data_IF_565287156523
#
_entry.id   IF_565287156523
#
_cell.length_a   1.000
_cell.length_b   1.000
_cell.length_c   1.000
_cell.angle_alpha   90.00
_cell.angle_beta   90.00
_cell.angle_gamma   90.00
#
_symmetry.space_group_name_H-M   'P 1'
#
loop_
_entity.id
_entity.type
_entity.pdbx_description
1 polymer ?
#
# COMPACT_ATOMS: atom_id res chain seq x y z
N UNK A 1 -21.27 -13.26 -21.24
CA UNK A 1 -20.77 -12.40 -20.62
C UNK A 1 -20.69 -11.16 -20.70
N UNK A 2 -21.29 -9.92 -20.11
CA UNK A 2 -21.55 -8.56 -19.99
C UNK A 2 -20.41 -7.94 -19.55
N UNK A 3 -19.95 -7.30 -20.73
CA UNK A 3 -18.63 -6.77 -20.55
C UNK A 3 -19.36 -5.09 -19.22
N UNK A 4 -18.54 -5.21 -18.54
CA UNK A 4 -19.03 -3.87 -17.32
C UNK A 4 -17.66 -2.85 -17.92
N UNK A 5 -17.54 -1.93 -18.17
CA UNK A 5 -16.62 -0.85 -18.15
C UNK A 5 -16.32 -0.33 -16.60
N UNK A 6 -15.42 -0.30 -16.28
CA UNK A 6 -15.12 0.44 -14.89
C UNK A 6 -14.97 1.79 -14.83
N UNK A 7 -14.94 2.70 -13.80
CA UNK A 7 -14.10 4.40 -14.02
C UNK A 7 -13.54 4.22 -12.63
N UNK A 8 -12.11 4.34 -13.16
CA UNK A 8 -10.78 4.01 -12.55
C UNK A 8 -10.45 6.10 -11.93
N UNK A 9 -10.07 5.98 -11.01
CA UNK A 9 -10.07 7.57 -10.43
C UNK A 9 -8.85 7.48 -9.89
N UNK A 10 -7.79 8.45 -10.01
CA UNK A 10 -6.51 8.91 -9.63
C UNK A 10 -6.33 9.90 -9.08
N UNK A 11 -5.84 9.78 -7.51
CA UNK A 11 -5.29 11.36 -6.96
C UNK A 11 -3.67 11.71 -6.53
N UNK A 12 -3.65 12.08 -6.78
CA UNK A 12 -1.85 12.47 -6.48
C UNK A 12 -1.95 13.60 -5.77
N UNK A 13 -1.25 13.64 -4.69
CA UNK A 13 -0.86 14.98 -3.58
C UNK A 13 0.61 14.87 -3.64
N UNK A 14 0.96 15.97 -4.28
CA UNK A 14 2.61 16.20 -4.10
C UNK A 14 2.71 16.93 -2.50
N UNK A 15 4.00 16.45 -2.26
CA UNK A 15 4.37 17.12 -0.70
C UNK A 15 5.62 18.17 -0.94
N UNK A 16 6.14 18.68 -0.07
CA UNK A 16 7.27 19.49 -0.03
C UNK A 16 6.90 20.87 -0.88
N UNK A 17 5.43 21.08 -0.20
CA UNK A 17 5.20 22.39 -1.41
C UNK A 17 5.43 22.49 -2.27
N UNK A 18 5.24 21.23 -2.96
CA UNK A 18 5.12 21.83 -4.39
C UNK A 18 3.59 21.91 -4.86
N UNK A 19 3.47 22.39 -5.97
CA UNK A 19 2.09 22.62 -6.62
C UNK A 19 1.72 22.26 -7.94
N UNK A 20 0.51 21.81 -8.42
CA UNK A 20 -0.06 21.69 -10.11
C UNK A 20 0.05 22.49 -11.29
N UNK A 21 -0.13 23.83 -10.34
CA UNK A 21 -0.61 25.32 -10.72
C UNK A 21 -0.26 26.18 -9.83
N UNK A 22 -0.46 27.46 -10.05
CA UNK A 22 -0.07 28.74 -10.11
C UNK A 22 -1.23 29.23 -8.66
N UNK A 23 -2.20 28.49 -8.39
CA UNK A 23 -3.46 28.55 -7.32
C UNK A 23 -2.75 27.80 -6.44
N UNK A 24 -1.53 27.14 -6.32
CA UNK A 24 -0.99 26.69 -4.87
C UNK A 24 -1.82 25.18 -4.70
N UNK A 25 -2.14 24.43 -5.68
CA UNK A 25 -2.83 23.34 -5.09
C UNK A 25 -2.18 22.04 -5.84
N UNK A 26 -2.03 21.38 -4.20
CA UNK A 26 -0.70 20.14 -4.09
C UNK A 26 -1.51 19.19 -4.89
N UNK A 27 -3.22 18.90 -5.17
CA UNK A 27 -3.76 17.62 -5.31
C UNK A 27 -4.42 17.39 -6.82
N UNK A 28 -3.88 16.78 -7.53
CA UNK A 28 -4.39 16.72 -9.02
C UNK A 28 -5.32 14.93 -8.85
N UNK A 29 -6.85 15.54 -9.17
CA UNK A 29 -7.38 14.30 -9.40
C UNK A 29 -7.75 14.15 -10.85
N UNK A 30 -8.28 12.41 -11.35
CA UNK A 30 -7.88 12.54 -12.74
C UNK A 30 -9.12 11.42 -12.91
N UNK A 31 -10.70 11.59 -13.15
CA UNK A 31 -11.60 10.81 -12.72
C UNK A 31 -12.17 9.98 -14.11
N UNK A 32 -12.65 9.24 -14.48
CA UNK A 32 -12.68 8.35 -15.51
C UNK A 32 -11.39 8.11 -15.94
N UNK A 33 -10.32 8.03 -15.76
CA UNK A 33 -9.02 7.97 -16.26
C UNK A 33 -9.22 6.60 -17.12
N UNK A 34 -8.35 7.24 -17.99
CA UNK A 34 -7.46 5.89 -19.61
C UNK A 34 -6.23 5.38 -18.47
N UNK A 35 -6.14 4.30 -17.97
CA UNK A 35 -5.29 4.25 -17.41
C UNK A 35 -5.49 2.08 -17.37
N UNK A 36 -4.26 1.73 -17.30
CA UNK A 36 -3.76 0.76 -16.91
C UNK A 36 -3.27 0.09 -15.54
N UNK A 37 -3.27 -0.97 -14.68
CA UNK A 37 -3.16 -0.83 -13.63
C UNK A 37 -3.15 -2.35 -13.18
N UNK A 38 -1.76 -2.72 -13.07
CA UNK A 38 -1.45 -3.88 -12.46
C UNK A 38 -0.42 -3.67 -10.82
N UNK A 39 -1.80 -4.27 -9.62
CA UNK A 39 -1.41 -4.49 -8.58
C UNK A 39 -1.12 -5.84 -8.05
N UNK A 40 0.17 -5.81 -7.27
CA UNK A 40 0.44 -7.23 -6.73
C UNK A 40 0.57 -6.45 -4.88
N UNK A 41 -0.76 -7.57 -4.55
CA UNK A 41 -0.82 -7.96 -3.15
C UNK A 41 0.44 -8.93 -2.65
N UNK A 42 1.33 -8.60 -2.02
CA UNK A 42 2.57 -9.71 -1.36
C UNK A 42 1.95 -9.81 -0.12
N UNK A 43 1.14 -9.17 0.85
CA UNK A 43 1.01 -9.24 2.16
C UNK A 43 2.41 -8.96 3.30
N UNK A 44 2.03 -9.09 4.10
CA UNK A 44 3.11 -9.36 5.46
C UNK A 44 3.72 -7.52 5.12
N UNK A 45 5.03 -7.46 5.41
CA UNK A 45 6.32 -6.51 4.91
C UNK A 45 6.67 -6.02 3.75
N UNK A 46 5.36 -6.73 2.66
CA UNK A 46 6.25 -6.64 1.17
C UNK A 46 4.89 -5.63 0.79
N UNK A 47 3.95 -6.10 1.64
CA UNK A 47 2.58 -4.79 1.39
C UNK A 47 2.02 -5.01 -0.22
N UNK A 48 1.21 -4.35 -0.26
CA UNK A 48 0.93 -4.09 -1.59
C UNK A 48 1.69 -2.61 -2.56
N UNK A 49 1.96 -2.87 -4.17
CA UNK A 49 2.63 -2.36 -4.97
C UNK A 49 1.53 -2.55 -6.05
N UNK A 50 1.66 -1.21 -6.91
CA UNK A 50 1.12 -1.11 -8.03
C UNK A 50 2.13 -0.23 -9.30
N UNK A 51 1.88 -0.46 -10.24
CA UNK A 51 2.31 -0.18 -11.39
C UNK A 51 1.45 0.59 -12.17
N UNK A 52 1.38 1.69 -12.10
CA UNK A 52 -0.19 2.07 -13.28
C UNK A 52 0.68 3.07 -14.36
N UNK A 53 -0.25 2.80 -15.49
CA UNK A 53 -0.07 3.49 -16.76
C UNK A 53 -1.15 4.41 -16.75
N UNK A 54 -1.15 6.02 -17.19
CA UNK A 54 -1.97 7.06 -17.09
C UNK A 54 -1.98 7.43 -18.06
N UNK A 55 -3.26 8.10 -19.48
CA UNK A 55 -2.77 8.89 -20.16
C UNK A 55 -3.29 10.19 -20.01
N UNK A 56 -3.62 10.93 -21.11
CA UNK A 56 -4.02 12.79 -20.77
C UNK A 56 -3.56 13.39 -19.37
N UNK A 57 -2.71 13.12 -18.77
CA UNK A 57 -1.56 14.15 -18.29
C UNK A 57 -1.23 14.87 -19.36
N UNK A 58 -1.22 16.40 -19.03
CA UNK A 58 -0.14 17.58 -19.84
C UNK A 58 1.46 17.14 -19.38
N UNK A 59 2.18 17.64 -20.55
CA UNK A 59 3.79 17.23 -19.73
C UNK A 59 3.97 18.11 -18.74
N UNK A 60 3.93 19.35 -18.16
CA UNK A 60 3.65 19.74 -17.10
C UNK A 60 3.71 18.78 -15.57
N UNK A 61 2.24 18.48 -15.84
CA UNK A 61 2.09 17.57 -14.65
C UNK A 61 2.82 16.05 -14.86
N UNK A 62 3.28 15.35 -15.74
CA UNK A 62 4.09 14.76 -16.13
C UNK A 62 5.39 15.09 -14.98
N UNK A 63 6.09 15.95 -15.96
CA UNK A 63 7.04 16.27 -15.16
C UNK A 63 7.61 16.76 -13.58
N UNK A 64 5.81 17.56 -13.34
CA UNK A 64 5.80 17.78 -11.65
C UNK A 64 5.82 15.92 -10.79
N UNK A 65 5.22 15.26 -11.41
CA UNK A 65 5.44 13.75 -11.18
C UNK A 65 6.78 12.86 -11.49
N UNK A 66 7.56 13.42 -12.35
CA UNK A 66 8.80 12.63 -12.38
C UNK A 66 9.53 12.31 -11.51
N UNK A 67 10.27 11.54 -11.03
CA UNK A 67 11.41 11.23 -10.77
C UNK A 67 12.76 11.29 -11.01
N UNK A 68 13.38 11.63 -11.08
CA UNK A 68 14.97 11.48 -11.62
C UNK A 68 15.85 11.20 -10.70
N UNK A 69 16.00 9.73 -11.02
CA UNK A 69 17.43 9.42 -10.72
C UNK A 69 17.46 8.69 -9.40
N UNK A 70 18.36 8.30 -8.85
CA UNK A 70 18.55 7.74 -7.51
C UNK A 70 17.92 8.85 -6.37
N UNK A 71 17.18 8.16 -5.50
CA UNK A 71 17.03 9.15 -4.21
C UNK A 71 18.05 9.17 -3.41
N UNK A 72 18.46 10.15 -2.41
CA UNK A 72 19.25 10.54 -1.44
C UNK A 72 18.48 11.50 -0.65
N UNK A 73 18.33 10.64 0.63
CA UNK A 73 18.19 11.72 1.28
C UNK A 73 16.60 12.60 1.65
N UNK A 74 15.88 11.95 0.86
CA UNK A 74 14.30 13.17 1.33
C UNK A 74 13.36 11.86 2.28
N UNK A 75 12.72 12.05 2.95
CA UNK A 75 11.87 11.20 3.74
C UNK A 75 10.70 11.24 2.93
N UNK A 76 10.19 12.50 2.24
CA UNK A 76 8.74 12.77 1.97
C UNK A 76 8.10 12.01 0.22
N UNK A 77 7.64 11.26 0.12
CA UNK A 77 7.01 10.93 -1.00
C UNK A 77 5.62 11.50 -1.20
N UNK A 78 5.26 11.63 -3.03
CA UNK A 78 4.32 11.95 -3.30
C UNK A 78 3.13 10.94 -2.95
N UNK A 79 2.21 11.26 -2.92
CA UNK A 79 0.76 10.14 -2.43
C UNK A 79 0.25 9.47 -3.73
N UNK A 80 -0.13 9.02 -4.04
CA UNK A 80 -1.10 8.01 -4.75
C UNK A 80 -2.36 7.83 -4.53
N UNK A 81 -3.41 7.73 -4.88
CA UNK A 81 -4.58 6.86 -4.42
C UNK A 81 -5.23 6.63 -5.68
N UNK A 82 -5.93 5.53 -5.75
CA UNK A 82 -6.59 4.63 -6.43
C UNK A 82 -8.20 4.48 -6.18
N UNK A 83 -9.15 4.80 -6.64
CA UNK A 83 -10.13 4.31 -6.74
C UNK A 83 -10.95 3.48 -8.53
N UNK A 84 -11.98 2.63 -7.92
CA UNK A 84 -12.27 1.86 -9.32
C UNK A 84 -13.31 1.93 -8.43
N UNK A 85 -14.77 2.33 -9.43
CA UNK A 85 -16.38 2.33 -9.11
C UNK A 85 -16.41 2.93 -7.77
N UNK A 86 -15.69 4.01 -7.29
CA UNK A 86 -15.86 4.60 -5.92
C UNK A 86 -14.97 3.57 -4.82
N UNK A 87 -14.22 2.80 -5.14
CA UNK A 87 -14.11 1.76 -4.05
C UNK A 87 -12.38 1.99 -4.19
N UNK A 88 -11.93 2.24 -3.03
CA UNK A 88 -10.37 2.32 -2.68
C UNK A 88 -9.85 1.47 -2.74
N UNK A 89 -9.20 1.02 -3.86
CA UNK A 89 -8.04 -0.42 -3.82
C UNK A 89 -6.20 0.02 -3.96
N UNK A 90 -6.28 1.39 -3.66
CA UNK A 90 -4.63 1.24 -3.39
C UNK A 90 -4.43 2.79 -2.54
N UNK A 91 -3.64 2.59 -1.82
CA UNK A 91 -3.11 4.15 -1.12
C UNK A 91 -1.57 3.76 -1.03
N UNK A 92 -0.65 4.85 -1.39
CA UNK A 92 0.49 4.53 -1.42
C UNK A 92 1.48 5.71 -1.88
N UNK A 93 2.83 5.34 -2.07
CA UNK A 93 4.31 6.44 -2.19
C UNK A 93 4.77 6.46 -3.24
N UNK A 94 4.82 7.12 -4.01
CA UNK A 94 5.18 7.12 -5.66
C UNK A 94 6.62 6.88 -4.92
N UNK A 95 7.55 5.69 -5.83
CA UNK A 95 8.69 5.10 -5.86
C UNK A 95 9.29 5.66 -6.90
N UNK A 96 8.64 5.85 -7.83
CA UNK A 96 9.17 5.78 -9.43
C UNK A 96 7.93 6.68 -10.42
N UNK A 97 8.18 7.61 -10.94
CA UNK A 97 7.46 7.87 -11.89
C UNK A 97 8.29 8.81 -13.48
N UNK A 98 7.67 8.04 -14.78
CA UNK A 98 8.78 8.59 -15.82
C UNK A 98 7.22 8.39 -17.20
N UNK A 99 7.62 9.27 -17.78
CA UNK A 99 7.18 9.03 -19.20
C UNK A 99 8.05 9.10 -20.19
N UNK A 100 7.76 8.14 -21.20
CA UNK A 100 8.71 7.58 -22.47
C UNK A 100 8.16 8.01 -23.51
N UNK A 101 8.42 9.34 -23.98
CA UNK A 101 7.98 10.28 -24.87
C UNK A 101 8.60 9.66 -26.49
N UNK A 102 9.31 8.18 -27.16
CA UNK A 102 9.53 7.68 -27.45
C UNK A 102 7.80 6.96 -27.83
N UNK A 103 6.66 7.31 -27.15
CA UNK A 103 5.47 6.58 -27.68
C UNK A 103 4.47 7.51 -28.05
N UNK A 104 5.30 8.52 -28.36
CA UNK A 104 4.29 9.70 -29.12
C UNK A 104 3.53 9.11 -30.30
N UNK A 105 2.11 9.87 -30.57
CA UNK A 105 1.57 10.97 -29.55
C UNK A 105 0.65 10.52 -28.49
N UNK A 106 0.85 9.10 -27.71
CA UNK A 106 -0.35 8.48 -27.08
C UNK A 106 1.06 8.22 -25.64
N UNK A 107 1.73 9.42 -25.12
CA UNK A 107 2.73 8.61 -24.13
C UNK A 107 2.12 8.63 -22.61
N UNK A 108 1.74 8.18 -22.34
CA UNK A 108 1.33 7.64 -20.47
C UNK A 108 2.86 7.70 -19.45
N UNK A 109 2.16 7.97 -18.70
CA UNK A 109 2.99 8.19 -17.15
C UNK A 109 3.18 6.83 -16.56
N UNK A 110 3.98 6.19 -16.55
CA UNK A 110 3.99 5.54 -15.40
C UNK A 110 4.67 5.61 -14.53
N UNK A 111 3.74 4.96 -13.44
CA UNK A 111 4.08 4.78 -12.14
C UNK A 111 4.53 3.83 -11.50
N UNK A 112 5.26 3.65 -10.21
CA UNK A 112 5.32 2.71 -9.38
C UNK A 112 5.38 3.14 -8.00
N UNK A 113 4.28 2.33 -7.12
CA UNK A 113 3.88 3.01 -5.68
C UNK A 113 3.85 1.83 -4.76
N UNK A 114 4.02 1.59 -3.93
CA UNK A 114 4.06 0.94 -2.61
C UNK A 114 3.59 1.30 -1.30
N UNK A 115 2.25 0.76 -0.90
CA UNK A 115 1.69 0.77 0.32
C UNK A 115 3.23 1.06 1.81
N UNK A 116 4.07 0.40 1.49
CA UNK A 116 4.68 0.43 2.83
C UNK A 116 6.64 1.33 2.84
N UNK A 117 6.49 2.12 1.32
CA UNK A 117 7.09 3.12 1.31
C UNK A 117 7.01 3.93 2.69
N UNK A 118 6.25 4.52 2.95
CA UNK A 118 5.87 5.73 3.74
C UNK A 118 6.13 5.09 5.23
N UNK A 119 5.34 3.67 5.14
CA UNK A 119 5.47 3.32 6.81
C UNK A 119 7.20 2.96 7.65
N UNK A 120 7.62 2.26 6.13
CA UNK A 120 9.03 2.25 6.36
C UNK A 120 9.90 3.54 6.59
N UNK A 121 9.63 4.67 6.11
CA UNK A 121 10.42 5.75 5.96
C UNK A 121 10.07 6.27 7.53
N UNK A 122 9.05 5.53 8.50
CA UNK A 122 8.46 7.18 9.13
C UNK A 122 9.65 5.92 10.59
N UNK A 123 10.34 6.77 10.77
CA UNK A 123 10.74 6.78 12.21
C UNK A 123 9.84 6.25 13.87
N UNK A 124 10.39 5.79 14.34
CA UNK A 124 9.18 5.73 15.84
C UNK A 124 9.86 5.53 16.67
N UNK A 125 9.35 6.15 18.10
CA UNK A 125 10.14 5.99 19.23
C UNK A 125 10.29 3.94 19.82
N UNK A 126 11.26 3.74 19.96
CA UNK A 126 10.81 2.24 20.90
C UNK A 126 10.04 1.64 21.02
N UNK A 127 9.68 0.79 21.45
CA UNK A 127 8.89 0.15 22.57
C UNK A 127 9.34 -0.61 23.27
N UNK A 128 8.92 0.19 24.68
CA UNK A 128 9.61 -0.67 26.36
C UNK A 128 8.57 -0.93 27.01
N UNK A 129 8.14 -1.51 27.49
CA UNK A 129 7.59 -2.28 28.92
C UNK A 129 7.67 -3.17 29.78
N UNK A 130 7.89 -3.20 30.90
CA UNK A 130 8.33 -4.15 32.07
C UNK A 130 6.96 -4.85 32.28
N UNK A 131 6.99 -6.03 32.75
CA UNK A 131 6.32 -7.46 32.76
C UNK A 131 5.81 -8.06 31.88
N UNK A 132 4.82 -8.71 32.03
CA UNK A 132 4.03 -9.21 30.87
C UNK A 132 3.33 -8.29 30.33
N UNK A 133 3.24 -8.40 28.85
CA UNK A 133 2.41 -7.40 28.43
C UNK A 133 1.87 -8.17 26.93
N UNK A 134 0.50 -8.24 27.19
CA UNK A 134 -0.53 -8.83 25.94
C UNK A 134 0.19 -8.25 24.49
N UNK A 135 -0.04 -9.03 23.72
CA UNK A 135 1.07 -8.82 22.19
C UNK A 135 -0.21 -7.85 21.65
N UNK A 136 -1.50 -7.69 21.69
CA UNK A 136 -2.11 -7.06 21.11
C UNK A 136 -2.33 -5.56 21.85
N UNK A 137 -1.89 -5.14 22.65
CA UNK A 137 -1.47 -3.94 23.39
C UNK A 137 -0.08 -3.68 22.98
N UNK A 138 0.71 -4.41 22.82
CA UNK A 138 1.99 -3.76 22.30
C UNK A 138 1.59 -3.24 20.91
N UNK A 139 0.89 -3.96 19.69
CA UNK A 139 0.79 -3.94 18.76
C UNK A 139 0.01 -2.37 18.28
N UNK A 140 -0.61 -2.72 19.32
CA UNK A 140 -1.88 -1.53 19.25
C UNK A 140 -0.89 0.21 19.56
N UNK A 141 0.01 -0.03 20.71
CA UNK A 141 0.36 0.98 21.06
C UNK A 141 1.83 1.24 20.19
N UNK A 142 2.23 0.25 18.90
CA UNK A 142 2.94 0.50 17.77
C UNK A 142 2.22 1.19 16.58
N UNK A 143 1.02 0.46 16.07
CA UNK A 143 0.39 0.60 15.22
C UNK A 143 -0.79 2.10 15.24
N UNK A 144 -0.42 3.19 16.70
CA UNK A 144 -1.37 4.02 16.91
C UNK A 144 -0.12 4.98 16.62
N UNK A 145 1.72 4.94 16.98
CA UNK A 145 2.45 5.75 16.71
C UNK A 145 2.64 5.87 14.90
N UNK A 146 2.00 5.03 13.98
CA UNK A 146 1.70 5.21 12.69
C UNK A 146 0.34 5.53 11.95
N UNK A 147 -0.52 6.17 12.82
CA UNK A 147 -1.96 6.18 12.63
C UNK A 147 -2.45 4.93 12.26
N UNK A 148 -2.21 3.93 12.19
CA UNK A 148 -2.88 2.70 11.93
C UNK A 148 -3.79 2.16 13.08
N UNK A 149 -5.21 1.40 12.75
CA UNK A 149 -5.65 0.69 13.63
C UNK A 149 -5.11 -0.83 13.79
N UNK A 150 -5.36 -1.87 14.76
CA UNK A 150 -5.29 -2.94 14.51
C UNK A 150 -6.44 -3.80 14.36
N UNK A 151 -6.13 -4.82 13.49
CA UNK A 151 -7.84 -5.98 13.38
C UNK A 151 -7.25 -7.07 13.55
N UNK A 152 -7.42 -7.66 15.21
CA UNK A 152 -7.06 -8.85 15.67
C UNK A 152 -7.98 -10.09 14.73
N UNK A 153 -7.22 -11.39 14.54
CA UNK A 153 -8.19 -12.61 13.89
C UNK A 153 -7.48 -13.52 14.53
N UNK A 154 -8.10 -13.52 15.93
CA UNK A 154 -7.22 -14.45 16.78
C UNK A 154 -6.05 -15.06 17.41
N UNK A 155 -5.30 -14.18 16.96
CA UNK A 155 -3.76 -14.07 17.21
C UNK A 155 -3.82 -13.52 19.39
N UNK A 156 -3.30 -14.46 20.16
CA UNK A 156 -2.87 -14.34 21.28
C UNK A 156 -1.13 -14.48 21.54
N UNK A 157 -1.17 -14.11 23.02
CA UNK A 157 0.07 -14.20 23.24
C UNK A 157 0.84 -13.06 24.10
N UNK A 158 1.65 -13.92 24.60
CA UNK A 158 2.27 -12.42 26.26
C UNK A 158 3.84 -12.40 25.39
N UNK A 159 3.93 -11.80 25.97
CA UNK A 159 5.82 -11.43 26.00
C UNK A 159 6.28 -10.31 27.12
N UNK A 160 7.15 -11.08 27.85
CA UNK A 160 8.33 -10.33 29.54
C UNK A 160 8.90 -9.33 28.14
N UNK A 161 8.73 -8.35 29.30
CA UNK A 161 9.84 -7.40 28.96
C UNK A 161 10.47 -7.00 27.78
N UNK A 162 8.99 -7.12 27.09
CA UNK A 162 9.47 -6.00 25.25
C UNK A 162 10.46 -5.27 25.35
N UNK A 163 11.20 -5.15 24.20
CA UNK A 163 11.67 -3.68 24.06
C UNK A 163 11.96 -4.03 22.04
N UNK A 164 11.56 -3.27 21.53
CA UNK A 164 11.50 -3.18 20.22
C UNK A 164 11.71 -1.98 19.42
N UNK A 165 13.19 -2.23 18.80
CA UNK A 165 13.55 -0.90 17.87
C UNK A 165 13.20 -1.10 16.50
N UNK A 166 13.56 0.48 15.41
CA UNK A 166 13.42 0.50 14.27
C UNK A 166 11.85 0.96 13.95
N UNK A 167 11.42 1.00 12.53
CA UNK A 167 10.73 1.73 11.81
C UNK A 167 9.20 0.97 12.42
N UNK A 168 8.40 0.90 12.52
CA UNK A 168 7.03 0.83 13.10
C UNK A 168 6.46 -0.86 12.24
N UNK A 169 7.02 -0.93 11.44
CA UNK A 169 6.69 -2.24 10.18
C UNK A 169 7.96 -2.81 11.17
N UNK A 170 9.10 -2.57 11.32
CA UNK A 170 10.47 -3.58 11.69
C UNK A 170 9.61 -4.51 13.22
N UNK A 171 9.27 -2.83 14.01
CA UNK A 171 8.57 -3.56 15.61
C UNK A 171 7.83 -4.24 15.50
N UNK A 172 7.05 -3.90 14.50
CA UNK A 172 5.32 -5.06 14.65
C UNK A 172 5.80 -6.19 13.84
N UNK A 173 6.98 -6.14 13.15
CA UNK A 173 7.33 -7.71 12.81
C UNK A 173 8.29 -8.39 13.50
N UNK A 174 9.24 -7.98 14.43
CA UNK A 174 9.82 -7.89 15.59
C UNK A 174 8.93 -9.08 16.49
N UNK A 175 7.38 -8.82 17.03
CA UNK A 175 6.30 -9.27 17.91
C UNK A 175 6.23 -10.52 17.08
N UNK A 176 5.56 -10.26 15.58
CA UNK A 176 5.17 -11.20 15.16
C UNK A 176 5.93 -12.55 15.15
N UNK A 177 7.79 -12.20 14.61
CA UNK A 177 7.99 -13.29 15.14
C UNK A 177 8.46 -14.19 15.98
N UNK A 178 8.39 -13.38 16.89
CA UNK A 178 8.48 -13.76 18.55
C UNK A 178 7.29 -14.71 18.88
N UNK A 179 6.12 -14.80 18.07
CA UNK A 179 4.80 -15.00 18.66
C UNK A 179 4.25 -16.19 17.60
N UNK A 180 5.16 -16.20 16.24
CA UNK A 180 4.54 -16.76 15.29
C UNK A 180 3.03 -16.84 14.67
N UNK A 181 2.89 -15.46 14.28
CA UNK A 181 1.63 -14.79 14.39
C UNK A 181 2.06 -14.28 12.86
N UNK A 182 0.83 -14.23 11.61
CA UNK A 182 0.79 -13.53 10.38
C UNK A 182 0.65 -12.16 10.68
N UNK A 183 1.10 -11.17 9.81
CA UNK A 183 0.80 -9.81 9.59
C UNK A 183 0.38 -9.53 8.20
N UNK A 184 -0.08 -8.26 8.14
CA UNK A 184 -0.64 -7.70 7.03
C UNK A 184 -0.97 -6.07 7.27
N UNK A 185 -0.17 -5.74 6.27
CA UNK A 185 -0.86 -4.12 6.34
C UNK A 185 -1.26 -3.42 5.03
N UNK A 186 -2.57 -3.08 6.16
CA UNK A 186 -4.18 -2.43 5.08
C UNK A 186 -3.47 -0.33 4.98
N UNK A 187 -4.53 0.04 3.97
CA UNK A 187 -4.25 1.37 3.91
C UNK A 187 -3.37 2.27 5.23
N UNK A 188 -5.08 2.00 6.26
CA UNK A 188 -5.19 2.22 7.24
C UNK A 188 -5.08 1.58 9.04
N UNK A 189 -5.04 0.24 8.17
CA UNK A 189 -4.60 -0.87 9.57
C UNK A 189 -3.54 -1.94 9.37
N UNK A 190 -3.03 -2.08 10.77
CA UNK A 190 -2.52 -3.65 10.80
C UNK A 190 -3.59 -4.91 11.16
N UNK A 191 -3.70 -5.66 10.29
CA UNK A 191 -4.15 -7.11 10.78
C UNK A 191 -3.28 -8.20 10.99
N UNK A 192 -3.58 -8.84 11.91
CA UNK A 192 -3.19 -10.24 12.82
C UNK A 192 -3.60 -11.33 12.95
N UNK A 193 -3.40 -12.65 12.60
CA UNK A 193 -4.01 -13.79 12.78
C UNK A 193 -2.54 -15.18 13.19
N UNK A 194 -2.96 -15.76 13.72
CA UNK A 194 -2.09 -17.34 14.38
C UNK A 194 -1.59 -17.50 13.14
N UNK A 195 -0.55 -17.94 12.68
CA UNK A 195 0.60 -18.41 11.87
C UNK A 195 -0.13 -19.83 11.32
N UNK A 196 -0.46 -20.16 9.44
CA UNK A 196 -0.75 -21.30 9.59
C UNK A 196 -2.33 -21.18 9.34
N UNK A 197 -3.48 -20.26 10.11
CA UNK A 197 -4.80 -20.20 10.13
C UNK A 197 -5.54 -18.68 8.92
N UNK A 198 -6.68 -19.99 8.41
CA UNK A 198 -6.99 -18.77 7.78
C UNK A 198 -7.28 -17.20 8.08
N UNK A 199 -7.30 -15.86 7.49
CA UNK A 199 -7.76 -15.02 8.98
C UNK A 199 -9.27 -14.85 8.47
N UNK A 200 -10.22 -15.76 7.45
CA UNK A 200 -11.59 -15.89 7.67
C UNK A 200 -11.89 -17.26 7.24
N UNK A 201 -13.08 -17.33 7.92
CA UNK A 201 -13.67 -18.64 7.64
C UNK A 201 -14.50 -18.61 6.55
N UNK A 202 -15.04 -17.40 6.00
CA UNK A 202 -15.66 -17.29 4.45
C UNK A 202 -14.94 -18.17 3.49
N UNK A 203 -14.43 -18.96 3.04
CA UNK A 203 -13.99 -19.34 1.94
C UNK A 203 -15.17 -18.59 0.70
N UNK A 204 -14.28 -18.10 -0.03
CA UNK A 204 -14.52 -17.40 -1.55
C UNK A 204 -14.69 -18.17 -2.34
N UNK A 205 -16.12 -18.48 -2.91
CA UNK A 205 -16.49 -19.36 -4.23
C UNK A 205 -16.04 -18.64 -5.72
N UNK A 206 -15.05 -18.75 -6.25
CA UNK A 206 -14.83 -18.66 -7.41
C UNK A 206 -15.04 -19.52 -8.84
N UNK A 207 -16.03 -19.39 -9.84
CA UNK A 207 -16.39 -20.07 -10.70
C UNK A 207 -16.57 -19.60 -12.18
N UNK A 208 -16.35 -19.73 -13.21
CA UNK A 208 -16.54 -18.97 -14.51
C UNK A 208 -18.54 -17.77 -14.14
N UNK A 209 -19.37 -18.53 -13.24
CA UNK A 209 -20.56 -17.74 -13.26
C UNK A 209 -20.38 -16.47 -12.52
N UNK A 210 -18.90 -16.73 -11.54
CA UNK A 210 -18.58 -15.85 -10.52
C UNK A 210 -17.29 -14.83 -10.64
N UNK A 211 -17.16 -15.09 -12.63
CA UNK A 211 -15.99 -13.96 -12.76
C UNK A 211 -14.72 -14.67 -13.08
N UNK A 212 -14.41 -16.18 -12.74
CA UNK A 212 -13.09 -16.36 -12.91
C UNK A 212 -13.28 -16.61 -14.56
N UNK A 213 -12.01 -16.12 -14.86
CA UNK A 213 -11.45 -15.92 -16.47
C UNK A 213 -10.54 -17.45 -16.62
N UNK A 214 -10.80 -18.47 -17.62
CA UNK A 214 -9.76 -19.50 -17.68
C UNK A 214 -9.84 -20.58 -16.50
N UNK A 215 -8.87 -21.55 -17.14
CA UNK A 215 -9.04 -22.57 -16.12
C UNK A 215 -7.77 -22.81 -14.88
N UNK A 216 -8.48 -22.99 -13.68
CA UNK A 216 -6.87 -23.09 -12.28
C UNK A 216 -5.94 -23.89 -13.16
N UNK A 217 -4.42 -23.49 -12.98
CA UNK A 217 -3.61 -24.25 -13.46
C UNK A 217 -2.66 -24.53 -12.18
N UNK A 218 -2.81 -25.87 -11.63
CA UNK A 218 -1.98 -26.59 -10.35
C UNK A 218 -0.42 -26.61 -10.98
N UNK A 219 -0.06 -25.55 -10.45
CA UNK A 219 1.51 -26.37 -10.52
C UNK A 219 1.75 -27.33 -9.46
N UNK A 220 2.30 -27.68 -9.75
CA UNK A 220 2.79 -29.19 -8.48
C UNK A 220 3.65 -28.50 -7.82
N UNK A 221 3.60 -28.44 -6.60
CA UNK A 221 4.77 -28.58 -5.66
C UNK A 221 5.80 -29.65 -5.68
#
# INVERSE_FOLDING_TARGET
VTYKQHNITVEFQLVDGKTFDDSGNNILTIENARAYVNMAAWGGISGTQITLQIWGLTTSQMATLSYRGIWIGSEKFNLMRVWVDGNAIFEGFISNAYADFNQLPDTPLTITASMMLGLRAKEVEPFTASGDVDIIDIITAMAKKADLTVENYGATGVISNPHYTGNVVNQIQQVANALDIDTDFGIDKVTIWPHGQPKVEKLLLTSPEYGLIGYPIFTGV
#
